data_IF_198777725349
#
_entry.id   IF_198777725349
#
_cell.length_a   1.000
_cell.length_b   1.000
_cell.length_c   1.000
_cell.angle_alpha   90.00
_cell.angle_beta   90.00
_cell.angle_gamma   90.00
#
_symmetry.space_group_name_H-M   'P 1'
#
loop_
_entity.id
_entity.type
_entity.pdbx_description
1 polymer ?
#
# COMPACT_ATOMS: atom_id res chain seq x y z
N UNK A 1 -1.49 -24.59 -10.63
CA UNK A 1 -2.80 -23.90 -9.78
C UNK A 1 -3.48 -22.70 -10.53
N UNK A 2 -4.41 -22.86 -10.58
CA UNK A 2 -5.67 -21.81 -10.93
C UNK A 2 -5.82 -20.61 -10.39
N UNK A 3 -5.54 -19.78 -10.04
CA UNK A 3 -5.89 -18.58 -8.91
C UNK A 3 -6.80 -17.52 -9.62
N UNK A 4 -7.89 -17.45 -9.09
CA UNK A 4 -8.46 -16.59 -9.09
C UNK A 4 -8.44 -15.11 -7.80
N UNK A 5 -8.42 -13.77 -8.26
CA UNK A 5 -7.44 -13.01 -7.59
C UNK A 5 -8.67 -12.22 -7.87
N UNK A 6 -9.59 -11.89 -6.66
CA UNK A 6 -10.62 -10.79 -6.30
C UNK A 6 -10.44 -9.26 -5.77
N UNK A 7 -10.75 -8.72 -6.82
CA UNK A 7 -10.29 -7.07 -6.19
C UNK A 7 -12.06 -6.28 -5.81
N UNK A 8 -11.89 -5.49 -4.65
CA UNK A 8 -13.66 -4.94 -4.71
C UNK A 8 -13.18 -3.81 -5.26
N UNK A 9 -12.20 -2.92 -5.49
CA UNK A 9 -11.54 -1.76 -6.43
C UNK A 9 -12.04 -1.35 -7.77
N UNK A 10 -12.01 -0.10 -8.23
CA UNK A 10 -11.99 0.07 -9.82
C UNK A 10 -10.67 -0.57 -9.98
N UNK A 11 -10.95 -0.79 -10.93
CA UNK A 11 -9.41 -1.39 -11.63
C UNK A 11 -8.59 -0.19 -12.01
N UNK A 12 -9.61 0.21 -13.06
CA UNK A 12 -9.21 1.86 -13.87
C UNK A 12 -8.48 2.77 -13.05
N UNK A 13 -8.16 2.68 -12.08
CA UNK A 13 -7.74 3.52 -11.07
C UNK A 13 -6.65 3.13 -10.02
N UNK A 14 -5.56 3.61 -10.11
CA UNK A 14 -4.09 3.52 -9.20
C UNK A 14 -4.71 3.61 -7.95
N UNK A 15 -4.35 2.73 -7.17
CA UNK A 15 -4.33 2.31 -5.88
C UNK A 15 -3.65 1.12 -5.14
N UNK A 16 -2.99 1.00 -4.11
CA UNK A 16 -1.82 0.26 -3.38
C UNK A 16 -2.82 -1.13 -3.34
N UNK A 17 -4.13 -1.52 -3.56
CA UNK A 17 -4.69 -2.92 -3.40
C UNK A 17 -4.56 -3.64 -4.72
N UNK A 18 -4.89 -2.68 -5.85
CA UNK A 18 -4.98 -3.00 -7.11
C UNK A 18 -3.21 -3.33 -7.85
N UNK A 19 -2.68 -2.57 -7.28
CA UNK A 19 -0.67 -2.60 -7.47
C UNK A 19 -0.10 -3.92 -6.88
N UNK A 20 -0.98 -4.60 -5.65
CA UNK A 20 -0.58 -5.52 -4.87
C UNK A 20 -1.26 -6.60 -5.69
N UNK A 21 -2.50 -6.55 -6.13
CA UNK A 21 -2.91 -7.35 -6.61
C UNK A 21 -2.46 -8.40 -8.31
N UNK A 22 -1.91 -7.16 -9.08
CA UNK A 22 -1.25 -7.01 -10.07
C UNK A 22 0.14 -7.65 -9.91
N UNK A 23 1.00 -7.42 -9.13
CA UNK A 23 2.14 -7.79 -8.65
C UNK A 23 2.10 -9.52 -8.21
N UNK A 24 1.08 -9.45 -7.74
CA UNK A 24 0.87 -11.09 -7.38
C UNK A 24 0.37 -11.78 -8.74
N UNK A 25 -0.31 -11.33 -9.07
CA UNK A 25 -0.55 -12.01 -10.38
C UNK A 25 0.42 -12.37 -11.42
N UNK A 26 1.29 -11.24 -11.70
CA UNK A 26 2.17 -11.42 -12.47
C UNK A 26 3.50 -12.44 -11.86
N UNK A 27 4.25 -12.53 -10.85
CA UNK A 27 4.68 -13.39 -10.08
C UNK A 27 4.15 -14.82 -9.58
N UNK A 28 2.82 -15.31 -10.02
CA UNK A 28 2.26 -16.15 -9.92
C UNK A 28 2.38 -16.64 -11.24
N UNK A 29 2.14 -16.19 -12.23
CA UNK A 29 2.85 -16.34 -13.74
C UNK A 29 3.62 -16.75 -14.14
N UNK A 30 4.54 -16.07 -13.29
CA UNK A 30 6.34 -16.23 -13.96
C UNK A 30 6.54 -17.67 -13.11
N UNK A 31 5.76 -18.17 -11.86
CA UNK A 31 5.80 -19.08 -11.38
C UNK A 31 4.85 -20.48 -12.10
N UNK A 32 4.39 -19.99 -13.33
CA UNK A 32 4.02 -20.74 -14.10
C UNK A 32 2.72 -21.35 -13.58
N UNK A 33 2.07 -20.19 -12.59
CA UNK A 33 0.31 -20.74 -12.80
C UNK A 33 -0.49 -20.10 -13.47
N UNK A 34 -1.52 -20.30 -13.37
CA UNK A 34 -2.81 -19.30 -13.90
C UNK A 34 -3.53 -18.44 -13.77
N UNK A 35 -3.50 -17.03 -13.42
CA UNK A 35 -4.18 -16.27 -13.02
C UNK A 35 -5.16 -15.33 -13.62
N UNK A 36 -6.66 -15.32 -12.74
CA UNK A 36 -7.33 -14.17 -13.71
C UNK A 36 -7.45 -13.69 -12.39
N UNK A 37 -7.75 -12.17 -13.18
CA UNK A 37 -8.10 -10.91 -11.77
C UNK A 37 -9.47 -10.44 -12.18
N UNK A 38 -10.65 -10.68 -11.18
CA UNK A 38 -11.88 -10.28 -11.18
C UNK A 38 -11.96 -8.68 -10.02
N UNK A 39 -12.79 -7.91 -10.54
CA UNK A 39 -12.40 -6.24 -10.44
C UNK A 39 -14.03 -5.45 -11.19
N UNK A 40 -13.99 -4.80 -10.32
CA UNK A 40 -15.16 -3.44 -10.94
C UNK A 40 -13.85 -2.85 -12.31
N UNK A 41 -14.53 -2.14 -13.33
CA UNK A 41 -14.35 -0.96 -13.92
C UNK A 41 -14.98 -0.05 -14.51
N UNK A 42 -14.26 1.39 -14.31
CA UNK A 42 -14.77 2.27 -14.79
C UNK A 42 -14.59 2.84 -16.25
N UNK A 43 -13.80 2.04 -16.89
CA UNK A 43 -13.02 1.98 -18.70
C UNK A 43 -13.68 0.70 -18.70
N UNK A 44 -13.55 0.96 -20.32
CA UNK A 44 -14.02 -0.32 -21.55
C UNK A 44 -12.33 -1.12 -20.82
N UNK A 45 -12.77 -2.45 -21.07
CA UNK A 45 -11.71 -3.86 -20.63
C UNK A 45 -9.98 -3.58 -21.99
N UNK A 46 -10.24 -2.89 -22.95
CA UNK A 46 -9.52 -2.63 -23.74
C UNK A 46 -8.44 -1.77 -23.52
N UNK A 47 -8.96 -0.48 -22.70
CA UNK A 47 -8.10 0.75 -22.02
C UNK A 47 -7.53 0.31 -21.33
N UNK A 48 -7.83 -0.91 -20.56
CA UNK A 48 -7.12 -1.37 -19.37
C UNK A 48 -6.16 -2.51 -19.60
N UNK A 49 -4.51 -2.10 -19.26
CA UNK A 49 -3.06 -2.62 -19.43
C UNK A 49 -2.88 -4.02 -18.88
N UNK A 50 -4.03 -5.29 -18.68
CA UNK A 50 -4.49 -6.51 -17.93
C UNK A 50 -5.13 -7.24 -18.87
N UNK A 51 -4.33 -8.31 -19.03
CA UNK A 51 -4.84 -9.12 -20.54
C UNK A 51 -5.45 -10.37 -19.83
N UNK A 52 -5.54 -10.93 -18.50
CA UNK A 52 -6.19 -11.54 -17.89
C UNK A 52 -7.58 -10.94 -16.69
N UNK A 53 -8.02 -9.28 -17.05
CA UNK A 53 -8.94 -9.16 -16.07
C UNK A 53 -10.34 -9.38 -16.90
N UNK A 54 -10.60 -9.72 -15.64
CA UNK A 54 -12.50 -10.04 -15.83
C UNK A 54 -12.89 -9.04 -15.08
N UNK A 55 -13.71 -7.95 -16.04
CA UNK A 55 -14.38 -7.05 -15.31
C UNK A 55 -16.09 -7.23 -15.14
N UNK A 56 -16.31 -7.21 -13.75
CA UNK A 56 -17.68 -7.36 -13.01
C UNK A 56 -18.13 -5.95 -12.12
N UNK A 57 -19.24 -5.58 -12.79
CA UNK A 57 -19.80 -3.99 -12.32
C UNK A 57 -19.03 -2.73 -12.38
N UNK A 58 -19.85 -1.88 -12.56
CA UNK A 58 -19.41 -0.85 -12.64
C UNK A 58 -19.17 0.04 -11.07
N UNK A 59 -18.11 0.66 -10.94
CA UNK A 59 -17.54 1.25 -9.25
C UNK A 59 -18.46 2.32 -9.64
N UNK A 60 -18.61 3.08 -8.37
CA UNK A 60 -19.45 3.94 -8.03
C UNK A 60 -18.18 4.56 -6.28
N UNK A 61 -18.12 6.04 -6.45
CA UNK A 61 -17.46 6.63 -5.52
C UNK A 61 -18.07 6.39 -3.86
N UNK A 62 -17.79 5.83 -3.04
CA UNK A 62 -17.91 5.91 -1.63
C UNK A 62 -16.66 6.41 -0.50
N UNK A 63 -18.04 7.20 0.34
CA UNK A 63 -16.70 7.75 1.18
C UNK A 63 -16.05 6.55 2.19
N UNK A 64 -15.26 6.48 2.20
CA UNK A 64 -14.36 5.24 3.69
C UNK A 64 -13.12 6.04 4.02
N UNK A 65 -12.92 6.06 5.34
CA UNK A 65 -12.10 5.97 6.12
C UNK A 65 -11.18 7.50 5.90
N UNK A 66 -12.04 8.07 5.48
CA UNK A 66 -11.29 9.65 5.04
C UNK A 66 -10.80 9.70 3.11
N UNK A 67 -10.89 8.98 2.87
CA UNK A 67 -10.87 8.62 1.37
C UNK A 67 -11.83 8.02 0.98
N UNK A 68 -12.06 7.72 -0.66
CA UNK A 68 -12.82 7.49 -1.59
C UNK A 68 -12.75 6.21 -2.22
N UNK A 69 -13.40 5.40 -1.72
CA UNK A 69 -13.46 4.04 -2.55
C UNK A 69 -14.17 3.67 -3.58
N UNK A 70 -14.22 3.37 -4.80
CA UNK A 70 -14.74 3.35 -5.94
C UNK A 70 -14.82 1.68 -5.99
N UNK A 71 -15.99 1.13 -5.24
CA UNK A 71 -16.54 -0.08 -5.24
C UNK A 71 -17.85 -0.67 -6.11
N UNK A 72 -18.44 -1.71 -6.61
CA UNK A 72 -19.64 -1.78 -7.03
C UNK A 72 -20.20 -2.21 -6.13
N UNK A 73 -22.00 -1.46 -6.45
CA UNK A 73 -22.94 -2.16 -5.25
C UNK A 73 -23.92 -2.99 -6.23
N UNK A 74 -23.64 -3.12 -7.17
CA UNK A 74 -24.70 -3.83 -8.11
C UNK A 74 -24.97 -5.56 -7.55
N UNK A 75 -25.65 -6.11 -6.68
CA UNK A 75 -26.02 -7.25 -6.38
C UNK A 75 -26.65 -7.97 -7.34
N UNK A 76 -27.08 -7.55 -8.58
CA UNK A 76 -27.07 -8.07 -9.06
C UNK A 76 -25.75 -9.19 -9.96
N UNK A 77 -24.71 -8.62 -10.28
CA UNK A 77 -23.66 -8.92 -10.35
C UNK A 77 -23.15 -10.45 -9.78
N UNK A 78 -23.69 -10.87 -8.60
CA UNK A 78 -23.40 -11.59 -7.73
C UNK A 78 -23.67 -12.97 -8.86
N UNK A 79 -24.68 -13.04 -9.47
CA UNK A 79 -24.93 -14.22 -10.13
C UNK A 79 -24.05 -14.69 -11.28
N UNK A 80 -22.79 -13.23 -11.86
CA UNK A 80 -21.58 -13.42 -13.02
C UNK A 80 -20.92 -13.84 -12.04
N UNK A 81 -20.42 -13.31 -10.84
CA UNK A 81 -19.02 -13.81 -10.22
C UNK A 81 -19.30 -15.39 -10.02
N UNK A 82 -21.00 -15.54 -9.62
CA UNK A 82 -21.49 -17.41 -9.23
C UNK A 82 -20.89 -18.11 -10.12
N UNK A 83 -21.56 -17.74 -11.93
CA UNK A 83 -20.76 -18.46 -12.85
C UNK A 83 -19.46 -18.42 -13.51
N UNK A 84 -18.52 -17.19 -12.94
CA UNK A 84 -17.46 -16.87 -13.12
C UNK A 84 -16.53 -18.18 -12.51
N UNK A 85 -17.04 -18.69 -11.32
CA UNK A 85 -16.49 -19.38 -10.33
C UNK A 85 -16.54 -20.58 -10.60
N UNK A 86 -17.69 -21.10 -11.31
CA UNK A 86 -18.40 -22.21 -11.45
C UNK A 86 -17.64 -23.00 -12.93
N UNK A 87 -17.31 -21.59 -14.16
CA UNK A 87 -16.76 -21.97 -14.88
C UNK A 87 -15.51 -21.91 -14.89
N UNK A 88 -14.56 -21.28 -14.26
CA UNK A 88 -13.27 -21.04 -13.98
C UNK A 88 -12.29 -22.37 -13.11
N UNK A 89 -13.61 -23.60 -12.34
CA UNK A 89 -12.61 -24.38 -11.24
C UNK A 89 -11.30 -23.88 -10.61
N UNK A 90 -11.38 -22.92 -10.04
CA UNK A 90 -10.12 -22.18 -9.59
C UNK A 90 -9.75 -22.95 -8.45
N UNK A 91 -8.37 -23.53 -8.20
CA UNK A 91 -8.10 -24.19 -7.26
C UNK A 91 -7.70 -23.47 -5.81
N UNK A 92 -7.65 -22.10 -6.18
CA UNK A 92 -8.10 -21.01 -5.10
C UNK A 92 -8.55 -19.73 -5.79
N UNK A 93 -9.33 -18.82 -4.71
CA UNK A 93 -9.88 -17.93 -4.74
C UNK A 93 -9.59 -16.79 -4.01
N UNK A 94 -8.19 -16.27 -3.93
CA UNK A 94 -8.02 -14.96 -3.36
C UNK A 94 -8.73 -13.70 -3.47
N UNK A 95 -9.20 -13.50 -1.84
CA UNK A 95 -10.02 -12.39 -1.84
C UNK A 95 -9.45 -11.36 -1.22
N UNK A 96 -8.90 -9.90 -1.62
CA UNK A 96 -8.22 -8.96 -1.05
C UNK A 96 -9.93 -7.87 -0.37
N UNK A 97 -9.57 -7.56 0.97
CA UNK A 97 -10.73 -7.14 1.64
C UNK A 97 -11.85 -8.08 1.15
N UNK A 98 -12.53 -9.19 1.91
CA UNK A 98 -13.11 -10.03 1.66
C UNK A 98 -14.22 -9.56 2.54
N UNK A 99 -14.23 -8.98 3.31
CA UNK A 99 -15.98 -8.18 3.61
C UNK A 99 -16.10 -7.15 3.63
N UNK A 100 -15.73 -6.81 1.87
CA UNK A 100 -16.54 -5.50 1.67
C UNK A 100 -17.36 -5.83 0.84
N UNK A 101 -18.38 -5.55 0.51
CA UNK A 101 -19.52 -5.56 -0.38
C UNK A 101 -19.43 -5.98 -1.87
N UNK A 102 -20.36 -7.24 -2.18
CA UNK A 102 -21.09 -7.44 -3.68
C UNK A 102 -19.88 -8.30 -3.99
N UNK A 103 -18.43 -8.12 -4.90
CA UNK A 103 -17.50 -8.98 -5.11
C UNK A 103 -16.82 -9.91 -4.38
N UNK A 104 -16.49 -9.45 -2.89
CA UNK A 104 -15.90 -10.33 -1.77
C UNK A 104 -16.45 -10.97 -1.45
N UNK A 105 -17.73 -10.33 -1.38
CA UNK A 105 -18.93 -11.04 -0.47
C UNK A 105 -19.80 -12.35 -1.40
N UNK A 106 -19.55 -12.41 -2.68
CA UNK A 106 -20.46 -12.94 -3.42
C UNK A 106 -19.15 -14.06 -3.57
N UNK A 107 -17.80 -14.21 -4.05
CA UNK A 107 -16.95 -14.76 -4.13
C UNK A 107 -16.73 -15.89 -2.94
N UNK A 108 -16.91 -15.36 -1.55
CA UNK A 108 -17.22 -15.66 -0.38
C UNK A 108 -18.32 -16.82 -0.42
N UNK A 109 -19.46 -16.34 -0.98
CA UNK A 109 -20.71 -17.48 -0.70
C UNK A 109 -20.52 -18.17 -2.09
N UNK A 110 -20.30 -18.12 -2.94
CA UNK A 110 -19.76 -19.11 -3.96
C UNK A 110 -19.22 -19.57 -4.36
N UNK A 111 -17.59 -19.78 -3.53
CA UNK A 111 -16.44 -20.37 -4.24
C UNK A 111 -16.51 -21.44 -3.46
N UNK A 112 -16.43 -22.85 -4.15
CA UNK A 112 -16.14 -24.15 -3.57
C UNK A 112 -14.05 -24.69 -3.33
N UNK A 113 -13.45 -23.23 -3.81
CA UNK A 113 -12.24 -23.77 -4.11
C UNK A 113 -11.52 -23.34 -2.83
N UNK A 114 -10.11 -23.44 -2.28
CA UNK A 114 -9.99 -22.86 -1.38
C UNK A 114 -10.12 -21.50 -1.28
N UNK A 115 -10.57 -20.81 -0.27
CA UNK A 115 -10.89 -19.69 -0.09
C UNK A 115 -9.34 -18.90 0.91
N UNK A 116 -8.67 -17.61 0.38
CA UNK A 116 -8.02 -16.91 1.34
C UNK A 116 -8.02 -16.11 1.22
N UNK A 117 -8.08 -14.95 2.41
CA UNK A 117 -8.31 -13.74 2.57
C UNK A 117 -7.54 -13.06 2.80
N UNK A 118 -7.20 -11.71 2.11
CA UNK A 118 -6.41 -10.31 2.71
C UNK A 118 -6.63 -9.06 2.64
N UNK A 119 -6.31 -8.52 3.75
CA UNK A 119 -6.69 -7.53 4.90
C UNK A 119 -5.65 -6.66 4.50
N UNK A 120 -6.23 -5.54 4.12
CA UNK A 120 -4.99 -4.46 3.18
C UNK A 120 -5.67 -3.23 4.72
N UNK A 121 -6.57 -3.16 5.21
CA UNK A 121 -7.06 -1.74 5.94
C UNK A 121 -6.67 -1.48 7.17
N UNK A 122 -5.85 -0.48 8.17
CA UNK A 122 -6.19 -0.04 9.22
C UNK A 122 -6.78 1.03 9.34
N UNK A 123 -7.95 0.63 10.09
CA UNK A 123 -9.17 1.63 10.34
C UNK A 123 -9.33 1.42 12.26
N UNK A 124 -8.89 2.13 12.60
CA UNK A 124 -8.72 2.66 13.82
C UNK A 124 -10.62 2.18 14.94
N UNK A 125 -11.35 2.48 13.91
CA UNK A 125 -13.00 1.91 14.50
C UNK A 125 -13.33 1.68 12.83
N UNK A 126 -14.02 0.42 12.65
CA UNK A 126 -15.00 0.14 11.40
C UNK A 126 -16.43 -0.11 12.10
N UNK A 127 -16.89 1.07 11.92
CA UNK A 127 -18.38 1.18 12.26
C UNK A 127 -19.22 -0.45 11.59
N UNK A 128 -18.85 -0.46 10.44
CA UNK A 128 -19.47 -1.26 9.23
C UNK A 128 -18.83 -2.64 9.91
N UNK A 129 -17.88 -3.40 10.26
CA UNK A 129 -17.78 -4.32 10.98
C UNK A 129 -18.36 -4.66 12.25
N UNK A 130 -18.55 -3.57 12.81
CA UNK A 130 -19.33 -3.82 14.12
C UNK A 130 -20.62 -3.86 13.85
N UNK A 131 -21.17 -3.09 12.59
CA UNK A 131 -22.77 -3.28 12.35
C UNK A 131 -23.08 -4.39 11.93
N UNK A 132 -22.07 -5.32 10.90
CA UNK A 132 -22.41 -6.40 10.44
C UNK A 132 -22.08 -7.32 10.35
N UNK A 133 -21.60 -7.49 11.63
CA UNK A 133 -20.84 -8.77 12.51
C UNK A 133 -21.40 -9.99 12.52
N UNK A 134 -22.94 -9.51 12.90
CA UNK A 134 -23.83 -11.08 12.97
C UNK A 134 -23.54 -11.49 11.64
N UNK A 135 -23.82 -10.64 10.36
CA UNK A 135 -23.75 -11.32 9.43
C UNK A 135 -22.53 -11.81 9.20
N UNK A 136 -21.65 -10.86 8.97
CA UNK A 136 -20.42 -10.88 8.13
C UNK A 136 -19.48 -12.16 9.03
N UNK A 137 -19.97 -12.20 10.30
CA UNK A 137 -19.04 -13.77 11.08
C UNK A 137 -19.57 -15.10 10.52
N UNK A 138 -20.60 -15.28 10.01
CA UNK A 138 -20.83 -16.64 8.90
C UNK A 138 -20.32 -16.87 7.52
N UNK A 139 -19.85 -15.21 6.98
CA UNK A 139 -18.91 -15.46 5.80
C UNK A 139 -17.28 -15.79 5.68
N UNK A 140 -16.92 -15.06 7.22
CA UNK A 140 -15.48 -15.24 7.23
C UNK A 140 -15.26 -16.53 7.64
N UNK A 141 -15.93 -17.53 8.26
CA UNK A 141 -15.82 -18.92 7.68
C UNK A 141 -15.73 -19.48 7.05
N UNK A 142 -15.99 -18.84 6.13
CA UNK A 142 -15.58 -19.38 4.41
C UNK A 142 -14.44 -19.41 4.42
N UNK A 143 -13.72 -18.76 4.88
CA UNK A 143 -12.22 -18.02 4.59
C UNK A 143 -11.23 -19.63 4.70
N UNK A 144 -10.92 -19.84 4.27
CA UNK A 144 -9.52 -21.60 4.88
C UNK A 144 -8.44 -20.46 5.42
N UNK A 145 -8.25 -20.13 4.82
CA UNK A 145 -7.34 -18.93 4.90
C UNK A 145 -7.06 -17.40 5.27
N UNK A 146 -6.80 -16.95 6.23
CA UNK A 146 -6.58 -15.16 6.48
C UNK A 146 -5.03 -14.51 6.37
N UNK A 147 -4.83 -13.61 5.80
CA UNK A 147 -3.46 -13.32 5.39
C UNK A 147 -4.12 -11.21 5.87
N UNK A 148 -3.17 -11.14 6.68
CA UNK A 148 -3.20 -9.58 7.03
C UNK A 148 -1.71 -8.99 6.70
N UNK A 149 -1.48 -7.69 6.13
CA UNK A 149 -0.69 -7.13 5.70
C UNK A 149 0.51 -6.39 6.33
N UNK A 150 0.11 -6.66 7.70
CA UNK A 150 0.89 -6.06 8.84
C UNK A 150 0.01 -6.52 10.13
N UNK A 151 0.98 -6.64 11.54
CA UNK A 151 0.33 -6.59 12.36
C UNK A 151 -0.78 -5.66 13.69
N UNK A 152 -0.86 -4.23 12.54
CA UNK A 152 -1.29 -3.44 13.08
C UNK A 152 -3.14 -3.66 12.05
N UNK A 153 -2.74 -4.03 10.68
CA UNK A 153 -4.38 -4.39 10.42
C UNK A 153 -4.60 -6.05 10.76
N UNK A 154 -4.20 -6.85 10.94
CA UNK A 154 -4.78 -8.14 11.59
C UNK A 154 -5.32 -7.65 13.10
N UNK A 155 -4.86 -7.21 13.66
CA UNK A 155 -5.02 -6.34 14.78
C UNK A 155 -6.60 -6.07 15.26
N UNK A 156 -7.09 -5.36 13.64
CA UNK A 156 -7.99 -3.98 13.25
C UNK A 156 -9.26 -5.25 13.59
N UNK A 157 -8.97 -6.17 12.43
CA UNK A 157 -10.15 -6.99 12.28
C UNK A 157 -10.12 -8.34 13.05
N UNK A 158 -9.39 -8.93 13.98
CA UNK A 158 -9.36 -9.98 14.64
C UNK A 158 -9.88 -9.27 16.17
N UNK A 159 -10.03 -8.08 16.24
CA UNK A 159 -11.05 -6.95 17.28
C UNK A 159 -12.99 -7.52 16.72
N UNK A 160 -13.14 -7.89 16.07
CA UNK A 160 -14.16 -7.88 15.29
C UNK A 160 -14.78 -9.86 14.99
N UNK A 161 -13.66 -9.99 14.59
CA UNK A 161 -13.49 -11.44 13.63
C UNK A 161 -12.29 -11.99 14.59
N UNK A 162 -12.25 -12.56 15.66
CA UNK A 162 -11.24 -13.59 16.50
C UNK A 162 -10.32 -14.35 15.76
N UNK A 163 -9.16 -14.88 15.14
CA UNK A 163 -8.82 -16.27 14.56
C UNK A 163 -7.41 -15.93 14.36
N UNK A 164 -6.49 -16.52 13.73
CA UNK A 164 -5.40 -16.78 13.30
C UNK A 164 -5.22 -16.01 11.66
N UNK A 165 -4.33 -14.88 11.88
CA UNK A 165 -3.79 -14.43 10.34
C UNK A 165 -2.34 -14.16 10.06
N UNK A 166 -2.17 -14.57 9.29
CA UNK A 166 -0.89 -14.80 9.23
C UNK A 166 -0.19 -13.37 8.56
N UNK A 167 0.67 -13.34 8.47
CA UNK A 167 1.38 -11.80 8.27
C UNK A 167 2.42 -11.90 7.38
N UNK A 168 1.81 -11.74 6.34
CA UNK A 168 2.43 -11.51 5.01
C UNK A 168 2.37 -9.71 3.98
N UNK A 169 3.87 -9.50 4.58
CA UNK A 169 3.55 -8.08 4.07
C UNK A 169 3.19 -7.63 2.61
N UNK A 170 3.11 -6.33 2.23
CA UNK A 170 3.22 -6.12 0.85
C UNK A 170 4.48 -5.86 0.42
N UNK A 171 4.69 -6.30 -0.94
CA UNK A 171 6.08 -5.97 -1.69
C UNK A 171 6.20 -4.71 -2.53
N UNK A 172 7.48 -4.98 -2.86
CA UNK A 172 7.82 -3.38 -3.49
C UNK A 172 9.01 -3.89 -4.66
N UNK A 173 8.66 -3.65 -6.25
CA UNK A 173 9.14 -3.33 -7.18
C UNK A 173 10.83 -3.08 -7.21
N UNK A 174 11.38 -3.60 -6.84
CA UNK A 174 13.11 -3.24 -6.85
C UNK A 174 13.52 -2.72 -7.91
N UNK A 175 13.21 -3.19 -9.16
CA UNK A 175 13.55 -3.36 -10.39
C UNK A 175 13.22 -1.84 -10.76
N UNK A 176 11.87 -1.17 -10.49
CA UNK A 176 11.06 -0.53 -10.79
C UNK A 176 12.02 0.77 -9.73
N UNK A 177 11.86 0.49 -8.69
CA UNK A 177 12.86 1.55 -7.68
C UNK A 177 14.60 1.31 -7.50
N UNK A 178 14.97 0.59 -7.92
CA UNK A 178 15.91 0.69 -8.12
C UNK A 178 17.23 2.18 -8.01
N UNK A 179 18.16 2.22 -7.22
CA UNK A 179 18.63 3.29 -7.29
C UNK A 179 19.87 3.80 -8.43
N UNK A 180 19.75 2.64 -9.36
CA UNK A 180 20.69 2.71 -10.88
C UNK A 180 19.88 3.90 -11.43
N UNK A 181 18.36 4.13 -10.90
CA UNK A 181 17.37 5.31 -11.99
C UNK A 181 18.23 6.24 -11.82
N UNK A 182 18.51 7.33 -12.92
CA UNK A 182 18.96 8.85 -12.36
C UNK A 182 18.09 9.81 -11.96
N UNK A 183 18.29 10.31 -11.09
CA UNK A 183 17.82 11.90 -10.33
C UNK A 183 17.53 13.02 -11.84
N UNK A 184 17.08 13.70 -11.53
CA UNK A 184 16.08 14.85 -12.38
C UNK A 184 17.83 16.06 -12.33
N UNK A 185 18.05 15.90 -13.63
CA UNK A 185 19.21 16.67 -13.17
C UNK A 185 18.98 18.05 -12.69
N UNK A 186 17.94 18.90 -12.92
CA UNK A 186 17.66 20.16 -12.69
C UNK A 186 17.38 20.03 -11.19
N UNK A 187 17.68 19.48 -10.17
CA UNK A 187 17.48 19.58 -8.45
C UNK A 187 19.19 19.36 -8.72
N UNK A 188 19.97 19.03 -9.46
CA UNK A 188 21.11 18.78 -8.93
C UNK A 188 22.08 20.17 -9.06
N UNK A 189 21.41 21.07 -7.85
CA UNK A 189 21.68 22.67 -8.17
C UNK A 189 22.83 22.98 -7.29
N UNK A 190 22.99 21.95 -6.38
CA UNK A 190 23.33 22.19 -4.64
C UNK A 190 22.34 22.49 -3.66
N UNK A 191 21.15 22.26 -4.13
CA UNK A 191 20.12 22.60 -2.71
C UNK A 191 19.91 21.28 -2.17
N UNK A 192 19.61 20.58 -0.97
CA UNK A 192 19.12 19.79 -0.35
C UNK A 192 17.39 18.95 -0.74
N UNK A 193 17.63 18.65 -1.33
CA UNK A 193 15.73 17.89 -2.27
C UNK A 193 15.31 16.93 -0.48
N UNK A 194 14.38 17.79 -0.08
CA UNK A 194 13.33 17.17 0.65
C UNK A 194 11.93 16.73 0.38
N UNK A 195 11.55 15.32 0.26
CA UNK A 195 10.51 14.67 -0.73
C UNK A 195 9.46 14.11 -0.21
N UNK A 196 8.35 14.71 0.01
CA UNK A 196 7.13 14.12 0.04
C UNK A 196 6.16 13.31 -1.10
N UNK A 197 5.49 12.04 -0.88
CA UNK A 197 4.83 11.54 -1.66
C UNK A 197 3.54 11.02 -0.95
N UNK A 198 2.57 11.16 -1.84
CA UNK A 198 1.13 10.96 -1.27
C UNK A 198 -0.05 11.50 -1.75
N UNK A 199 -1.02 11.47 -1.72
CA UNK A 199 -2.00 12.30 -1.69
C UNK A 199 -2.62 13.23 -1.30
N UNK A 200 -3.08 14.77 -1.19
CA UNK A 200 -3.07 15.35 -0.59
C UNK A 200 -4.45 15.45 0.39
N UNK A 201 -4.38 14.40 1.56
CA UNK A 201 -5.04 13.80 2.53
C UNK A 201 -4.57 14.34 4.18
N UNK A 202 -5.49 15.34 4.53
CA UNK A 202 -5.59 15.82 5.88
C UNK A 202 -4.50 14.81 6.60
N UNK A 203 -5.17 13.12 7.00
CA UNK A 203 -4.38 11.93 7.46
C UNK A 203 -2.68 11.86 7.34
N UNK A 204 -2.22 12.49 5.77
CA UNK A 204 -0.70 12.19 5.24
C UNK A 204 0.27 13.56 6.01
N UNK A 205 -0.94 14.37 6.56
CA UNK A 205 -0.14 14.85 7.60
C UNK A 205 0.94 16.31 6.76
N UNK A 206 0.72 16.68 6.08
CA UNK A 206 1.50 17.42 4.90
C UNK A 206 1.72 18.67 5.62
N UNK A 207 0.66 19.54 6.24
CA UNK A 207 1.12 20.55 7.25
C UNK A 207 1.76 20.68 8.39
N UNK A 208 2.32 19.66 9.08
CA UNK A 208 2.98 19.38 9.97
C UNK A 208 4.76 19.33 9.21
N UNK A 209 5.01 18.30 7.80
CA UNK A 209 6.07 19.13 6.99
C UNK A 209 6.04 20.37 6.57
N UNK A 210 5.05 20.78 6.78
CA UNK A 210 5.32 22.59 5.78
C UNK A 210 5.46 23.40 7.09
N UNK A 211 5.23 22.92 8.20
CA UNK A 211 5.39 23.62 9.45
C UNK A 211 7.08 23.39 10.15
N UNK A 212 7.36 21.78 9.74
CA UNK A 212 8.95 22.01 10.26
C UNK A 212 9.87 22.88 9.24
N UNK A 213 9.55 22.25 8.31
CA UNK A 213 10.55 23.03 6.82
C UNK A 213 10.47 24.15 7.39
N UNK A 214 9.12 25.12 7.27
CA UNK A 214 9.22 26.76 7.67
C UNK A 214 10.33 27.22 8.53
N UNK A 215 10.26 26.45 10.13
CA UNK A 215 11.45 26.55 10.73
C UNK A 215 12.43 26.15 10.51
N UNK A 216 13.04 25.04 9.59
CA UNK A 216 14.41 25.17 9.41
C UNK A 216 14.84 26.32 8.30
N UNK A 217 13.80 26.34 7.56
CA UNK A 217 14.04 27.06 5.91
C UNK A 217 15.35 28.44 6.17
N UNK A 218 15.30 29.51 7.55
CA UNK A 218 16.03 30.46 7.68
C UNK A 218 17.28 29.86 7.96
N UNK A 219 17.37 28.80 8.48
CA UNK A 219 18.60 27.88 8.78
C UNK A 219 19.85 27.61 8.23
N UNK A 220 19.05 26.79 7.33
CA UNK A 220 19.03 26.37 6.09
C UNK A 220 18.45 26.85 4.49
N UNK A 221 18.67 27.90 4.04
CA UNK A 221 18.32 28.23 2.80
C UNK A 221 18.56 27.28 1.17
N UNK A 222 19.44 26.35 1.37
CA UNK A 222 19.54 25.62 0.46
C UNK A 222 18.74 24.34 0.39
N UNK A 223 17.70 24.77 1.69
CA UNK A 223 16.48 23.23 1.59
C UNK A 223 15.45 23.45 0.21
N UNK A 224 15.34 22.50 -0.41
CA UNK A 224 14.31 22.60 -0.91
C UNK A 224 13.20 21.48 -0.60
N UNK A 225 11.29 21.77 -0.55
CA UNK A 225 10.86 21.06 -0.71
C UNK A 225 9.84 20.19 -2.03
N UNK A 226 9.77 19.21 -2.03
CA UNK A 226 9.23 18.27 -3.47
C UNK A 226 8.00 17.66 -2.87
N UNK A 227 6.85 17.94 -3.38
CA UNK A 227 5.37 17.62 -3.15
C UNK A 227 5.30 16.41 -4.32
N UNK A 228 4.81 15.17 -3.87
CA UNK A 228 4.67 14.89 -5.27
C UNK A 228 3.07 14.05 -5.02
N UNK A 229 2.57 13.85 -5.81
CA UNK A 229 0.99 13.43 -5.59
C UNK A 229 -0.91 14.19 -5.81
N UNK A 230 -1.71 13.92 -5.96
CA UNK A 230 -2.99 14.54 -6.36
C UNK A 230 -3.47 15.13 -5.19
N UNK A 231 -4.64 16.04 -5.54
CA UNK A 231 -5.10 16.59 -4.41
C UNK A 231 -5.17 18.35 -4.48
N UNK A 232 -6.05 18.76 -3.42
CA UNK A 232 -5.77 20.31 -2.90
C UNK A 232 -5.57 20.31 -1.83
N UNK A 233 -4.99 21.45 -1.24
CA UNK A 233 -4.34 21.26 -0.14
C UNK A 233 -5.46 21.63 0.94
N UNK A 234 -5.15 21.15 2.09
CA UNK A 234 -6.02 21.94 3.30
C UNK A 234 -5.72 23.28 3.69
N UNK A 235 -6.96 23.53 4.39
CA UNK A 235 -6.55 25.35 5.02
C UNK A 235 -5.62 25.18 5.86
N UNK A 236 -5.35 24.17 6.72
CA UNK A 236 -3.78 24.05 7.13
C UNK A 236 -2.52 24.69 6.45
N UNK A 237 -2.55 23.88 5.63
CA UNK A 237 -1.04 23.93 4.89
C UNK A 237 -1.22 25.07 3.93
N UNK A 238 -2.42 25.61 3.38
CA UNK A 238 -2.67 27.06 2.64
C UNK A 238 -2.53 27.89 3.47
N UNK A 239 -2.57 28.23 4.70
CA UNK A 239 -2.11 29.19 6.08
C UNK A 239 -0.93 29.18 6.16
N UNK A 240 -0.17 27.85 6.20
CA UNK A 240 1.65 27.95 6.83
C UNK A 240 1.97 28.32 5.44
N UNK A 241 1.51 28.05 4.16
CA UNK A 241 2.37 28.80 2.64
C UNK A 241 1.89 30.38 2.80
N UNK A 242 1.07 30.05 3.44
CA UNK A 242 0.31 31.95 2.70
C UNK A 242 0.88 32.94 3.80
N UNK A 243 1.02 32.47 5.24
CA UNK A 243 1.58 33.33 6.34
C UNK A 243 3.20 33.41 5.98
N UNK A 244 4.10 32.43 5.98
CA UNK A 244 5.39 32.17 6.13
C UNK A 244 6.23 32.66 4.72
N UNK A 245 5.39 32.81 3.53
CA UNK A 245 6.17 32.65 1.88
C UNK A 245 6.91 32.09 2.07
N UNK A 246 6.72 30.78 2.22
CA UNK A 246 8.01 29.49 1.63
C UNK A 246 8.12 29.94 0.44
N UNK A 247 9.49 29.43 0.25
CA UNK A 247 10.11 29.65 -0.81
C UNK A 247 10.90 28.26 -1.13
N UNK A 248 11.31 27.90 -2.35
CA UNK A 248 11.66 26.16 -3.06
C UNK A 248 10.85 25.03 -2.21
N UNK A 249 9.60 25.70 -2.11
CA UNK A 249 8.58 24.45 -1.96
C UNK A 249 7.54 24.05 -3.56
N UNK A 250 8.29 23.19 -4.24
CA UNK A 250 7.04 23.56 -5.79
C UNK A 250 6.34 21.84 -5.02
N UNK A 251 5.13 21.75 -5.80
CA UNK A 251 3.78 21.62 -6.03
C UNK A 251 3.59 20.71 -7.35
N UNK A 252 4.41 19.12 -7.41
CA UNK A 252 4.60 18.66 -8.63
C UNK A 252 3.14 18.03 -9.16
N UNK A 253 2.16 18.00 -8.72
CA UNK A 253 0.98 17.27 -8.54
C UNK A 253 0.84 15.62 -8.46
N UNK A 254 -0.17 14.87 -9.53
CA UNK A 254 -0.08 13.56 -9.90
C UNK A 254 1.35 13.55 -11.20
N UNK A 255 2.47 12.35 -10.95
CA UNK A 255 3.39 12.33 -11.53
C UNK A 255 3.27 11.17 -12.69
N UNK A 256 3.49 10.72 -13.31
CA UNK A 256 3.70 9.10 -13.55
C UNK A 256 4.50 8.43 -13.09
N UNK A 257 4.19 7.00 -13.27
CA UNK A 257 4.37 6.17 -12.43
C UNK A 257 5.78 5.72 -12.68
N UNK A 258 6.55 6.07 -13.76
CA UNK A 258 7.44 5.85 -14.43
C UNK A 258 8.57 6.86 -13.58
N UNK A 259 8.20 8.07 -13.87
CA UNK A 259 9.01 9.11 -12.88
C UNK A 259 8.68 9.33 -11.34
N UNK A 260 8.64 8.34 -11.03
CA UNK A 260 8.18 8.10 -9.47
C UNK A 260 9.49 8.00 -9.14
N UNK A 261 10.21 6.53 -9.59
CA UNK A 261 11.32 6.31 -8.76
C UNK A 261 12.41 7.64 -8.94
N UNK A 262 12.86 8.59 -10.07
CA UNK A 262 13.47 9.61 -10.40
C UNK A 262 13.41 10.77 -9.30
N UNK A 263 12.28 10.85 -8.38
CA UNK A 263 11.87 11.88 -7.49
C UNK A 263 12.76 11.29 -6.43
N UNK A 264 12.60 9.84 -6.15
CA UNK A 264 12.89 9.24 -5.13
C UNK A 264 14.58 9.17 -4.79
N UNK A 265 15.16 9.28 -6.21
CA UNK A 265 16.65 9.25 -6.47
C UNK A 265 16.94 10.86 -6.39
N UNK A 266 16.12 11.52 -6.53
CA UNK A 266 16.41 12.93 -6.45
C UNK A 266 16.48 13.31 -5.10
N UNK A 267 15.86 12.94 -4.20
CA UNK A 267 15.49 13.14 -3.07
C UNK A 267 16.86 13.30 -2.32
N UNK A 268 17.13 13.73 -1.34
CA UNK A 268 18.61 13.51 0.02
C UNK A 268 17.52 13.54 1.06
N UNK A 269 16.11 13.43 1.39
CA UNK A 269 15.77 13.03 2.22
C UNK A 269 14.03 12.94 2.40
N UNK A 270 13.42 11.80 2.28
CA UNK A 270 12.53 11.14 2.32
C UNK A 270 11.17 11.31 3.32
N UNK A 271 10.37 12.06 3.69
CA UNK A 271 9.91 12.71 4.79
C UNK A 271 8.21 11.87 4.66
N UNK A 272 7.35 11.11 5.12
CA UNK A 272 6.03 10.71 5.82
C UNK A 272 5.89 11.06 6.98
N UNK A 273 5.38 12.14 7.09
CA UNK A 273 4.54 12.52 8.40
C UNK A 273 3.18 12.74 8.60
N UNK A 274 2.43 11.06 8.36
CA UNK A 274 1.61 10.91 8.69
C UNK A 274 0.59 10.73 10.00
N UNK A 275 -0.40 11.22 10.26
CA UNK A 275 -1.03 11.49 11.33
C UNK A 275 -2.04 10.14 12.27
N UNK A 276 -2.08 9.06 11.13
CA UNK A 276 -2.38 7.77 11.22
C UNK A 276 -3.30 7.26 10.22
N UNK A 277 -3.88 5.90 10.30
CA UNK A 277 -4.57 5.42 9.43
C UNK A 277 -3.69 4.46 8.19
N UNK A 278 -2.66 4.30 8.30
CA UNK A 278 -1.48 3.73 7.23
C UNK A 278 -1.27 2.42 7.64
N UNK A 279 -1.75 1.70 7.06
CA UNK A 279 -1.87 -0.06 7.49
C UNK A 279 -0.28 -0.22 7.51
N UNK A 280 0.54 -0.30 6.47
CA UNK A 280 1.88 -0.93 6.09
C UNK A 280 2.80 0.74 5.88
N UNK A 281 3.00 1.13 4.69
CA UNK A 281 3.79 2.13 4.39
C UNK A 281 4.30 2.07 3.12
N UNK A 282 4.11 1.24 2.10
CA UNK A 282 4.58 1.37 0.43
C UNK A 282 5.31 2.32 -0.04
N UNK A 283 5.23 3.66 0.48
CA UNK A 283 6.39 4.44 -0.10
C UNK A 283 7.34 4.61 0.86
N UNK A 284 7.37 4.46 2.15
CA UNK A 284 8.47 3.78 2.38
C UNK A 284 9.74 3.12 2.12
N UNK A 285 8.89 1.61 2.00
CA UNK A 285 9.90 0.76 1.00
C UNK A 285 10.06 1.47 -0.32
N UNK A 286 9.70 2.50 -0.99
CA UNK A 286 9.72 3.15 -2.34
C UNK A 286 11.02 3.80 -2.15
N UNK A 287 11.30 4.37 -0.87
CA UNK A 287 12.04 5.46 -0.72
C UNK A 287 13.62 4.80 -0.35
N UNK A 288 13.14 3.54 0.64
CA UNK A 288 14.35 2.96 1.13
C UNK A 288 14.78 1.79 -0.20
N UNK A 289 14.11 1.33 -1.42
CA UNK A 289 14.63 0.94 -2.34
C UNK A 289 15.49 1.65 -3.26
N UNK A 290 15.08 2.91 -3.86
CA UNK A 290 15.58 3.40 -4.06
C UNK A 290 16.68 4.63 -3.14
N UNK A 291 17.03 3.83 -2.45
CA UNK A 291 18.91 4.38 -1.70
C UNK A 291 18.22 5.65 -0.80
N UNK A 292 16.96 6.48 -0.84
CA UNK A 292 16.45 7.58 -0.09
C UNK A 292 16.84 7.40 1.34
N UNK A 293 17.26 7.94 2.02
CA UNK A 293 17.08 8.07 4.21
C UNK A 293 15.59 8.43 3.79
N UNK A 294 14.73 7.78 5.05
CA UNK A 294 13.34 8.42 4.99
C UNK A 294 13.55 8.63 7.15
N UNK A 295 12.62 9.25 6.99
CA UNK A 295 12.11 10.26 8.52
C UNK A 295 10.55 9.83 8.20
N UNK A 296 9.91 9.18 9.28
CA UNK A 296 8.56 8.84 8.85
C UNK A 296 7.78 9.36 10.86
N UNK A 297 6.71 9.86 10.78
CA UNK A 297 5.53 9.17 11.86
C UNK A 297 5.98 7.78 12.35
N UNK A 298 6.13 7.99 14.04
CA UNK A 298 6.10 6.80 14.69
C UNK A 298 4.57 6.35 14.71
N UNK A 299 3.87 5.93 13.81
CA UNK A 299 2.78 5.26 13.45
C UNK A 299 2.75 3.64 13.90
N UNK A 300 1.79 3.22 13.58
CA UNK A 300 1.88 1.40 14.31
C UNK A 300 1.86 0.91 12.91
N UNK A 301 1.33 1.28 11.44
CA UNK A 301 1.51 0.47 10.25
C UNK A 301 3.25 1.12 9.91
N UNK A 302 3.52 2.39 10.14
CA UNK A 302 5.19 3.00 9.51
C UNK A 302 5.96 2.09 10.54
N UNK A 303 5.93 2.05 11.70
CA UNK A 303 6.21 1.06 12.77
C UNK A 303 6.53 -0.78 12.16
N UNK A 304 6.06 -0.95 11.11
CA UNK A 304 6.16 -2.10 10.44
C UNK A 304 6.96 -2.35 9.40
N UNK A 305 7.46 -1.26 8.99
CA UNK A 305 8.81 -1.17 8.11
C UNK A 305 9.52 -0.37 8.37
N UNK A 306 9.64 0.36 9.37
CA UNK A 306 11.17 0.84 10.11
C UNK A 306 11.33 0.57 11.43
N UNK A 307 12.19 0.39 11.72
CA UNK A 307 13.30 0.21 12.72
C UNK A 307 13.67 1.34 13.01
N UNK A 308 13.69 2.34 14.33
CA UNK A 308 14.11 3.80 14.74
C UNK A 308 15.25 3.03 14.23
N UNK A 309 16.27 4.53 13.46
CA UNK A 309 17.42 4.50 14.11
C UNK A 309 17.92 3.06 12.49
N UNK A 310 17.66 2.53 12.67
CA UNK A 310 18.31 1.27 11.88
C UNK A 310 18.39 1.60 10.71
N UNK A 311 16.54 1.79 9.80
CA UNK A 311 16.30 1.95 8.50
C UNK A 311 15.87 3.11 8.70
N UNK A 312 15.69 3.84 9.34
CA UNK A 312 14.90 5.37 8.93
C UNK A 312 15.00 6.18 10.18
N UNK A 313 14.65 6.87 10.69
CA UNK A 313 13.77 8.09 11.71
C UNK A 313 12.51 8.26 12.10
N UNK A 314 11.95 7.56 13.11
CA UNK A 314 10.47 7.50 13.51
C UNK A 314 10.55 8.80 14.36
N UNK A 315 9.69 9.59 14.25
CA UNK A 315 9.30 11.07 15.07
C UNK A 315 7.71 10.94 15.48
N UNK A 316 7.41 11.37 16.47
CA UNK A 316 6.61 11.74 16.78
C UNK A 316 4.86 12.23 15.92
N UNK A 317 3.61 11.61 16.15
CA UNK A 317 2.94 12.31 14.70
C UNK A 317 2.34 13.42 15.12
N UNK A 318 2.13 14.18 13.88
CA UNK A 318 1.73 15.24 14.78
C UNK A 318 2.73 16.82 15.89
N UNK A 319 3.99 16.63 15.69
CA UNK A 319 5.19 17.17 15.93
C UNK A 319 5.92 17.80 15.22
N UNK A 320 5.75 19.00 14.88
CA UNK A 320 6.66 19.70 14.01
C UNK A 320 8.11 20.21 14.36
N UNK A 321 7.57 19.70 15.78
CA UNK A 321 9.33 20.51 16.11
C UNK A 321 10.22 18.96 16.27
N UNK A 322 9.61 18.13 16.56
CA UNK A 322 10.41 16.63 16.29
C UNK A 322 10.83 16.26 15.11
N UNK A 323 9.74 16.58 14.32
CA UNK A 323 10.22 16.38 12.72
C UNK A 323 10.98 17.43 12.22
N UNK A 324 11.33 18.66 12.58
CA UNK A 324 12.35 19.80 12.59
C UNK A 324 13.59 19.68 12.58
N UNK A 325 13.53 18.73 14.06
CA UNK A 325 14.95 18.74 14.70
C UNK A 325 15.47 17.48 13.64
N UNK A 326 14.58 16.57 13.55
CA UNK A 326 15.36 15.04 12.67
C UNK A 326 15.80 15.20 10.96
N UNK A 327 14.86 16.72 10.65
CA UNK A 327 15.85 17.02 9.29
C UNK A 327 16.64 17.88 9.60
N UNK A 328 16.95 18.66 10.89
CA UNK A 328 18.04 19.25 11.11
C UNK A 328 19.20 18.34 11.43
N UNK A 329 19.50 17.29 11.89
CA UNK A 329 20.35 16.42 12.05
C UNK A 329 20.26 15.62 10.76
N UNK A 330 19.40 15.48 9.51
CA UNK A 330 19.88 14.52 8.48
C UNK A 330 20.89 16.22 7.78
N UNK A 331 20.34 17.23 7.88
CA UNK A 331 21.27 18.08 6.75
C UNK A 331 22.67 18.06 7.16
N UNK A 332 22.83 18.41 8.49
CA UNK A 332 23.90 18.38 9.13
C UNK A 332 24.75 17.54 8.69
N UNK A 333 24.06 15.94 8.80
CA UNK A 333 25.61 14.61 8.91
C UNK A 333 24.94 14.27 7.77
N UNK A 334 25.53 14.09 6.40
CA UNK A 334 25.43 13.47 5.37
C UNK A 334 26.00 12.10 5.16
N UNK A 335 26.92 11.61 5.75
CA UNK A 335 27.42 10.52 6.49
C UNK A 335 25.94 9.77 6.81
N UNK A 336 25.68 10.07 7.61
CA UNK A 336 24.33 9.42 8.34
C UNK A 336 23.33 9.31 7.87
N UNK A 337 23.14 10.39 7.31
CA UNK A 337 22.08 10.67 5.81
C UNK A 337 22.44 8.97 4.94
N UNK A 338 23.58 9.16 4.00
CA UNK A 338 24.10 8.21 3.33
C UNK A 338 23.89 6.30 3.78
N UNK A 339 24.44 6.56 4.92
CA UNK A 339 24.66 5.19 6.09
C UNK A 339 22.78 4.53 5.83
N UNK A 340 22.24 5.88 6.28
CA UNK A 340 20.80 5.05 6.66
C UNK A 340 19.86 4.73 5.58
N UNK A 341 20.50 5.09 4.36
CA UNK A 341 19.78 5.36 2.79
C UNK A 341 20.37 3.82 2.26
N UNK A 342 21.80 3.32 2.48
CA UNK A 342 22.03 2.03 2.44
C UNK A 342 21.51 1.16 2.63
N UNK A 343 21.44 0.92 4.44
CA UNK A 343 20.41 0.11 5.67
C UNK A 343 19.45 -0.20 5.02
N UNK A 344 18.53 1.26 4.59
CA UNK A 344 17.22 0.93 4.45
C UNK A 344 16.95 0.47 2.82
N UNK A 345 18.38 0.50 1.80
CA UNK A 345 17.85 -0.56 0.82
C UNK A 345 18.21 -1.70 0.82
N UNK A 346 19.28 -2.25 1.64
CA UNK A 346 19.28 -3.45 1.85
C UNK A 346 18.45 -4.07 2.53
N UNK A 347 17.59 -3.36 3.67
CA UNK A 347 16.49 -4.32 4.10
C UNK A 347 15.15 -4.20 3.54
N UNK A 348 15.09 -3.10 2.46
CA UNK A 348 13.49 -3.18 1.27
C UNK A 348 14.17 -4.98 0.28
N UNK A 349 15.02 -5.23 0.41
CA UNK A 349 15.49 -5.98 -0.46
C UNK A 349 14.39 -7.67 0.36
N UNK A 350 13.85 -7.53 1.63
CA UNK A 350 13.59 -8.37 2.15
C UNK A 350 11.82 -8.47 1.51
N UNK A 351 11.73 -7.61 0.66
CA UNK A 351 10.23 -7.17 0.84
C UNK A 351 9.75 -7.47 -0.49
N UNK A 352 10.87 -7.85 -1.33
CA UNK A 352 10.55 -8.15 -3.39
C UNK A 352 9.39 -8.78 -3.62
N UNK A 353 9.08 -8.78 -4.42
CA UNK A 353 7.85 -8.91 -4.81
C UNK A 353 7.39 -10.23 -5.35
N UNK A 354 8.53 -10.91 -5.34
CA UNK A 354 9.14 -12.93 -5.80
C UNK A 354 9.14 -13.29 -4.45
N UNK A 355 9.88 -12.48 -3.75
CA UNK A 355 10.10 -13.39 -1.73
C UNK A 355 8.64 -13.35 -1.44
N UNK A 356 7.78 -11.85 -1.62
CA UNK A 356 6.14 -12.03 -1.11
C UNK A 356 5.46 -12.52 -1.43
N UNK A 357 5.52 -12.76 -2.89
CA UNK A 357 4.46 -14.28 -3.93
C UNK A 357 4.65 -15.71 -3.07
N UNK A 358 6.06 -15.93 -3.24
CA UNK A 358 6.79 -17.58 -2.45
C UNK A 358 5.91 -17.54 -1.51
N UNK A 359 6.29 -16.41 -0.01
CA UNK A 359 4.94 -16.80 0.99
C UNK A 359 3.72 -16.82 0.69
N UNK A 360 3.00 -16.00 0.14
CA UNK A 360 1.65 -16.42 -0.23
C UNK A 360 1.18 -17.84 -1.05
N UNK A 361 2.14 -18.00 -1.73
CA UNK A 361 2.42 -19.84 -2.46
C UNK A 361 2.23 -20.65 -1.40
N UNK A 362 3.41 -20.50 -0.25
CA UNK A 362 3.83 -21.50 0.62
C UNK A 362 2.16 -21.59 1.58
N UNK A 363 1.80 -20.87 1.60
CA UNK A 363 0.71 -20.34 2.72
C UNK A 363 -0.71 -21.49 1.75
N UNK A 364 -0.83 -21.17 0.69
CA UNK A 364 -1.76 -21.82 -0.41
C UNK A 364 -1.44 -23.54 0.14
N UNK A 365 -0.22 -23.83 -0.42
CA UNK A 365 0.21 -25.19 -0.33
C UNK A 365 -0.29 -25.93 0.97
N UNK A 366 0.28 -25.12 2.04
CA UNK A 366 -0.29 -26.10 2.96
C UNK A 366 -1.43 -26.10 3.48
N UNK A 367 -2.11 -24.73 3.17
CA UNK A 367 -3.81 -24.82 3.32
C UNK A 367 -4.43 -25.88 2.49
N UNK A 368 -4.14 -26.13 1.20
CA UNK A 368 -4.50 -27.10 0.41
C UNK A 368 -3.88 -28.97 1.37
N UNK A 369 -3.01 -28.83 1.54
CA UNK A 369 -2.61 -30.13 2.29
C UNK A 369 -3.82 -30.35 3.43
N UNK A 370 -4.05 -29.62 4.14
CA UNK A 370 -4.71 -29.36 5.30
C UNK A 370 -6.30 -29.16 5.51
N UNK A 371 -6.23 -29.16 4.06
CA UNK A 371 -8.18 -29.47 2.97
C UNK A 371 -7.89 -30.48 2.46
N UNK A 372 -6.71 -31.50 2.25
CA UNK A 372 -6.56 -32.65 1.67
C UNK A 372 -5.97 -33.46 1.91
N UNK A 373 -5.96 -34.50 3.68
CA UNK A 373 -4.91 -35.31 3.67
C UNK A 373 -4.31 -36.37 3.09
N UNK A 374 -4.84 -36.51 2.39
CA UNK A 374 -4.69 -37.58 1.26
C UNK A 374 -3.26 -36.92 0.02
N UNK A 375 -3.52 -35.56 -0.27
CA UNK A 375 -1.67 -35.03 -0.86
C UNK A 375 -0.79 -34.85 -0.26
N UNK A 376 -0.95 -35.24 1.37
CA UNK A 376 0.30 -35.35 2.26
C UNK A 376 0.97 -36.49 2.03
N UNK A 377 0.30 -37.80 1.45
CA UNK A 377 1.14 -38.85 1.07
C UNK A 377 1.59 -38.90 -0.23
N UNK A 378 1.47 -38.07 -1.09
CA UNK A 378 2.51 -37.86 -1.98
C UNK A 378 3.22 -37.53 -2.61
N UNK A 379 3.87 -36.81 -1.33
CA UNK A 379 5.11 -35.32 -1.70
C UNK A 379 6.46 -36.29 -0.69
N UNK A 380 5.87 -37.30 -0.28
CA UNK A 380 6.93 -38.49 0.74
C UNK A 380 7.14 -39.05 -0.19
#
# INVERSE_FOLDING_TARGET
MKIGLISPYDWAHPGGVNTHIRCLSDQFRSMGHRTTIVAPASKPVAELDTDNLVVIGKPIPVPMAGSVARITLSVHRARRVKSLLEDEEFDVVHIHEPLLPVLPLAALRFSRSLNVGTFHAYLRRNRGYRALRPILKNWIRNLHGKIAVSEPAAGIVARYYPGYYNIIPNGIDLAHFSADVPPFEKYNDGKINILFVGRMEKRKGLQYLLAAYSRIKWEFPQVRLLIVGPGKLDAASERILGERLLEDVEFLGQVPYDDLPRYYRTADIFCSPATGGESFGIVLLEAMAAGTPVIASDIPGYATVIEDGAHGVLVPPKDDAALANALVEMIRRPDTRRDLGQRGRAYAQAFSWDLVARRVMDYYEQLLQERDPLRRLQKT
#
